data_IF_776812667643
#
_entry.id   IF_776812667643
#
_cell.length_a   1.000
_cell.length_b   1.000
_cell.length_c   1.000
_cell.angle_alpha   90.00
_cell.angle_beta   90.00
_cell.angle_gamma   90.00
#
_symmetry.space_group_name_H-M   'P 1'
#
loop_
_entity.id
_entity.type
_entity.pdbx_description
1 polymer ?
#
# COMPACT_ATOMS: atom_id res chain seq x y z
N UNK A 1 -5.66 16.93 6.50
CA UNK A 1 -5.12 15.98 6.93
C UNK A 1 -4.91 15.64 5.29
N UNK A 2 -3.50 14.96 5.52
CA UNK A 2 -2.91 14.41 4.63
C UNK A 2 -2.42 12.56 5.61
N UNK A 3 -3.06 11.77 4.73
CA UNK A 3 -2.25 10.27 5.40
C UNK A 3 -1.56 9.59 4.51
N UNK A 4 -0.87 8.93 4.44
CA UNK A 4 0.11 7.99 3.68
C UNK A 4 -0.32 6.72 3.99
N UNK A 5 -0.74 5.19 3.65
CA UNK A 5 -0.61 4.38 4.09
C UNK A 5 -1.24 3.21 3.23
N UNK A 6 0.23 2.05 3.57
CA UNK A 6 0.23 1.10 2.59
C UNK A 6 -0.89 0.22 2.30
N UNK A 7 -1.56 -0.35 1.22
CA UNK A 7 -3.08 -1.35 1.17
C UNK A 7 -1.91 -2.63 1.18
N UNK A 8 -3.18 -3.54 2.11
CA UNK A 8 -2.63 -4.96 2.31
C UNK A 8 -3.47 -5.55 1.62
N UNK A 9 -4.27 -5.29 0.78
CA UNK A 9 -5.42 -6.07 -0.09
C UNK A 9 -4.48 -5.70 -1.77
N UNK A 10 -3.28 -4.91 -1.77
CA UNK A 10 -2.98 -4.78 -3.09
C UNK A 10 -2.01 -6.05 -3.81
N UNK A 11 -2.06 -6.03 -5.08
CA UNK A 11 -1.27 -7.38 -5.85
C UNK A 11 -0.75 -7.38 -5.38
N UNK A 12 0.75 -6.80 -5.25
CA UNK A 12 1.96 -7.09 -4.47
C UNK A 12 2.01 -7.59 -3.05
N UNK A 13 1.23 -7.15 -2.05
CA UNK A 13 0.68 -7.58 -0.60
C UNK A 13 -0.24 -8.78 -0.76
N UNK A 14 -0.80 -9.40 -1.59
CA UNK A 14 -1.14 -10.69 -2.05
C UNK A 14 -0.22 -11.46 -2.44
N UNK A 15 0.83 -11.20 -3.38
CA UNK A 15 1.81 -12.12 -4.22
C UNK A 15 2.75 -12.36 -3.02
N UNK A 16 3.20 -11.00 -2.17
CA UNK A 16 4.26 -11.57 -1.24
C UNK A 16 4.09 -12.13 0.29
N UNK A 17 2.62 -11.56 0.31
CA UNK A 17 2.36 -12.62 1.69
C UNK A 17 3.18 -11.87 2.57
N UNK A 18 4.07 -12.67 4.08
CA UNK A 18 4.44 -12.51 5.02
C UNK A 18 5.75 -11.98 5.19
N UNK A 19 6.37 -11.56 3.11
CA UNK A 19 7.36 -10.65 3.41
C UNK A 19 7.24 -9.93 2.31
N UNK A 20 5.84 -9.17 2.21
CA UNK A 20 5.75 -8.07 1.65
C UNK A 20 6.03 -7.00 2.83
N UNK A 21 6.86 -6.32 2.22
CA UNK A 21 7.53 -5.02 2.86
C UNK A 21 6.55 -4.24 3.89
N UNK A 22 5.53 -4.22 3.07
CA UNK A 22 4.41 -3.01 3.23
C UNK A 22 3.93 -2.76 4.90
N UNK A 23 3.98 -4.23 5.45
CA UNK A 23 3.58 -4.85 6.57
C UNK A 23 4.63 -3.95 7.39
N UNK A 24 6.12 -3.85 7.21
CA UNK A 24 6.88 -2.71 7.56
C UNK A 24 6.56 -3.35 9.56
N UNK A 25 7.03 -4.58 9.76
CA UNK A 25 6.67 -5.18 11.30
C UNK A 25 8.34 -4.99 11.66
N UNK A 26 8.63 -5.54 13.09
CA UNK A 26 7.08 -4.76 13.99
C UNK A 26 6.46 -3.19 14.16
N UNK A 27 7.25 -2.52 13.28
CA UNK A 27 7.24 -0.91 13.06
C UNK A 27 5.57 -0.84 13.25
N UNK A 28 4.72 -1.64 12.18
CA UNK A 28 3.60 -1.23 12.06
C UNK A 28 2.68 -2.89 12.72
N UNK A 29 1.61 -2.01 13.54
CA UNK A 29 0.62 -3.25 14.06
C UNK A 29 -0.77 -3.45 13.35
N UNK A 30 -0.97 -2.07 12.85
CA UNK A 30 -2.45 -2.29 12.32
C UNK A 30 -2.28 -2.15 10.94
N UNK A 31 -2.54 -3.19 9.96
CA UNK A 31 -2.62 -3.05 8.33
C UNK A 31 -4.20 -2.83 7.83
N UNK A 32 -4.36 -1.40 7.39
CA UNK A 32 -5.71 -1.26 7.03
C UNK A 32 -6.23 -0.86 5.58
N UNK A 33 -7.15 -1.85 4.95
CA UNK A 33 -7.77 -1.68 3.53
C UNK A 33 -7.82 -0.15 3.39
N UNK A 34 -8.25 0.32 2.30
CA UNK A 34 -8.40 1.64 1.93
C UNK A 34 -9.94 1.88 2.78
N UNK A 35 -10.68 1.10 2.61
CA UNK A 35 -12.22 1.07 3.40
C UNK A 35 -11.86 1.35 4.43
N UNK A 36 -11.34 0.63 5.54
CA UNK A 36 -10.93 0.25 7.28
C UNK A 36 -10.14 2.08 7.61
N UNK A 37 -9.48 2.50 7.16
CA UNK A 37 -9.13 3.36 6.82
C UNK A 37 -9.84 4.89 7.19
N UNK A 38 -10.73 4.93 5.97
CA UNK A 38 -11.24 5.89 5.70
C UNK A 38 -12.89 5.78 6.76
N UNK A 39 -13.15 4.21 7.00
CA UNK A 39 -14.11 4.17 8.46
C UNK A 39 -13.82 4.44 9.27
N UNK A 40 -12.06 4.33 9.61
CA UNK A 40 -11.68 4.34 10.94
C UNK A 40 -11.56 6.31 11.02
N UNK A 41 -11.20 6.76 10.54
CA UNK A 41 -10.72 7.96 9.83
C UNK A 41 -12.22 9.31 10.48
N UNK A 42 -13.29 8.21 9.55
CA UNK A 42 -14.70 8.95 9.63
C UNK A 42 -15.30 9.10 11.15
N UNK A 43 -14.81 7.53 11.99
CA UNK A 43 -15.47 7.58 13.23
C UNK A 43 -14.58 8.79 14.41
N UNK A 44 -13.23 8.85 13.64
CA UNK A 44 -12.41 10.36 14.44
C UNK A 44 -12.79 11.46 14.06
N UNK A 45 -14.01 12.05 13.16
CA UNK A 45 -14.68 12.98 13.41
C UNK A 45 -13.68 13.80 11.68
N UNK A 46 -13.62 12.77 10.80
CA UNK A 46 -12.54 13.31 9.56
C UNK A 46 -13.48 13.14 8.85
N UNK A 47 -13.77 14.02 7.52
CA UNK A 47 -14.34 13.58 6.21
C UNK A 47 -13.18 13.21 5.13
N UNK A 48 -13.85 11.93 4.69
CA UNK A 48 -12.56 11.54 3.18
C UNK A 48 -13.32 12.65 2.14
N UNK A 49 -12.08 12.84 1.54
CA UNK A 49 -11.96 13.94 0.50
C UNK A 49 -11.70 12.96 -0.55
N UNK A 50 -10.02 12.57 -0.75
CA UNK A 50 -10.06 11.66 -2.15
C UNK A 50 -8.40 10.95 -1.51
N UNK A 51 -8.63 10.18 -2.70
CA UNK A 51 -7.34 9.05 -2.65
C UNK A 51 -6.38 9.35 -3.79
N UNK A 52 -5.22 9.09 -3.73
CA UNK A 52 -4.54 9.00 -4.79
C UNK A 52 -3.69 7.64 -4.81
N UNK A 53 -3.21 7.05 -5.86
CA UNK A 53 -2.30 6.10 -6.03
C UNK A 53 -0.99 6.65 -5.99
N UNK A 54 0.07 5.77 -5.28
CA UNK A 54 1.57 5.96 -5.12
C UNK A 54 2.44 5.26 -5.78
N UNK A 55 2.25 5.26 -7.06
CA UNK A 55 2.13 4.63 -8.31
C UNK A 55 3.94 3.75 -8.28
N UNK A 56 5.20 4.59 -7.58
CA UNK A 56 6.52 4.27 -7.10
C UNK A 56 6.81 3.27 -6.31
N UNK A 57 5.72 3.85 -5.03
CA UNK A 57 5.91 3.31 -4.12
C UNK A 57 5.17 1.50 -4.39
N UNK A 58 5.04 1.48 -5.03
CA UNK A 58 4.66 -0.21 -5.60
C UNK A 58 6.17 -0.83 -6.21
N UNK A 59 6.62 -0.33 -6.34
CA UNK A 59 8.11 -0.74 -6.70
C UNK A 59 8.88 -0.72 -6.07
N UNK A 60 9.24 0.64 -5.12
CA UNK A 60 9.73 0.74 -4.17
C UNK A 60 9.59 -0.76 -2.99
N UNK A 61 8.71 -0.69 -2.12
CA UNK A 61 8.01 -2.02 -1.64
C UNK A 61 8.12 -3.97 -1.92
N UNK A 62 8.11 -3.55 -3.80
CA UNK A 62 8.19 -4.83 -3.77
C UNK A 62 9.84 -5.16 -3.95
N UNK A 63 10.80 -4.26 -4.67
CA UNK A 63 11.89 -3.96 -4.13
C UNK A 63 12.84 -5.03 -3.16
N UNK A 64 11.72 -4.01 -1.61
CA UNK A 64 12.09 -4.68 -0.02
C UNK A 64 11.70 -6.11 -0.16
N UNK A 65 10.33 -6.27 -0.51
CA UNK A 65 9.60 -7.76 -0.51
C UNK A 65 11.00 -8.80 -1.08
N UNK A 66 11.53 -8.94 -1.92
CA UNK A 66 12.33 -8.99 -2.70
C UNK A 66 13.79 -9.38 -1.80
N UNK A 67 14.26 -8.54 -1.58
CA UNK A 67 15.20 -8.61 -0.10
C UNK A 67 14.70 -9.55 0.96
N UNK A 68 13.72 -9.22 1.58
CA UNK A 68 12.99 -10.21 2.69
C UNK A 68 13.29 -11.34 2.20
N UNK A 69 13.02 -11.66 1.47
CA UNK A 69 12.63 -13.20 0.60
C UNK A 69 14.37 -13.57 -0.06
N UNK A 70 15.23 -12.75 0.25
CA UNK A 70 16.92 -12.77 -0.10
C UNK A 70 17.14 -13.44 -1.76
N UNK A 71 16.26 -13.23 -2.24
CA UNK A 71 16.33 -12.97 -3.56
C UNK A 71 17.36 -12.85 -3.83
N UNK A 72 18.16 -13.66 -4.91
CA UNK A 72 19.75 -13.08 -6.03
C UNK A 72 19.12 -11.81 -6.88
N UNK A 73 17.68 -11.72 -7.75
CA UNK A 73 17.33 -10.98 -8.35
C UNK A 73 16.24 -10.24 -8.30
N UNK A 74 16.35 -9.93 -7.07
CA UNK A 74 15.45 -9.05 -6.16
C UNK A 74 15.17 -7.68 -6.58
N UNK A 75 16.16 -7.28 -8.03
CA UNK A 75 15.90 -5.73 -8.19
C UNK A 75 14.90 -6.27 -9.72
N UNK A 76 15.41 -6.82 -10.31
CA UNK A 76 14.55 -7.39 -11.19
C UNK A 76 13.22 -7.82 -10.94
N UNK A 77 13.06 -9.16 -10.48
CA UNK A 77 11.95 -9.37 -9.74
C UNK A 77 10.83 -8.45 -9.34
N UNK A 78 11.54 -7.52 -8.30
CA UNK A 78 10.79 -6.32 -7.42
C UNK A 78 10.23 -5.31 -8.61
N UNK A 79 10.96 -4.90 -9.98
CA UNK A 79 10.23 -3.90 -10.68
C UNK A 79 9.33 -5.06 -11.73
N UNK A 80 9.15 -5.86 -11.80
CA UNK A 80 8.23 -6.97 -12.43
C UNK A 80 7.13 -7.04 -11.84
N UNK A 81 7.04 -6.64 -10.48
CA UNK A 81 5.57 -7.16 -9.09
C UNK A 81 5.34 -5.89 -9.28
N UNK A 82 6.30 -5.01 -9.28
CA UNK A 82 5.71 -3.45 -8.78
C UNK A 82 4.89 -3.24 -9.80
N UNK A 83 5.42 -3.26 -11.44
CA UNK A 83 4.80 -2.90 -12.68
C UNK A 83 3.40 -3.86 -12.46
N UNK A 84 3.80 -4.87 -12.22
CA UNK A 84 2.27 -5.75 -12.41
C UNK A 84 0.81 -5.11 -11.13
N UNK A 85 1.47 -4.27 -10.06
CA UNK A 85 0.85 -4.14 -9.08
C UNK A 85 0.14 -2.80 -9.70
N UNK A 86 0.98 -1.92 -10.22
CA UNK A 86 0.51 -1.29 -10.53
C UNK A 86 -0.54 -1.26 -11.79
N UNK A 87 -0.35 -1.65 -13.22
CA UNK A 87 -1.42 -2.67 -13.67
C UNK A 87 -2.92 -3.28 -13.15
N UNK A 88 -2.28 -3.57 -11.95
CA UNK A 88 -3.38 -4.46 -11.56
C UNK A 88 -4.37 -3.31 -10.75
N UNK A 89 -3.61 -1.95 -10.06
CA UNK A 89 -4.84 -1.10 -9.59
C UNK A 89 -5.33 -0.25 -10.92
N UNK A 90 -4.56 0.19 -11.79
CA UNK A 90 -5.65 0.69 -13.03
C UNK A 90 -6.72 -0.04 -13.16
N UNK A 91 -6.85 -0.90 -13.06
CA UNK A 91 -8.00 -1.78 -13.67
C UNK A 91 -8.85 -2.79 -12.48
N UNK A 92 -8.53 -2.64 -11.28
CA UNK A 92 -9.24 -3.54 -10.04
C UNK A 92 -8.92 -2.19 -9.05
N UNK A 93 -8.45 -1.14 -9.00
CA UNK A 93 -8.71 -0.06 -8.27
C UNK A 93 -7.76 -0.20 -6.75
N UNK A 94 -6.94 -1.43 -6.80
CA UNK A 94 -5.80 -1.62 -5.39
C UNK A 94 -4.77 -1.36 -5.52
N UNK A 95 -4.20 -0.11 -5.23
CA UNK A 95 -2.48 0.26 -5.61
C UNK A 95 -1.98 -0.41 -4.49
N UNK A 96 -0.79 -0.25 -4.27
CA UNK A 96 0.17 -0.90 -2.95
C UNK A 96 -0.11 0.13 -1.73
N UNK A 97 0.25 1.06 -2.21
CA UNK A 97 0.13 2.65 -1.04
C UNK A 97 -1.44 3.59 -1.78
N UNK A 98 -1.81 4.25 -0.92
CA UNK A 98 -2.78 5.42 -1.26
C UNK A 98 -2.43 6.62 -0.60
N UNK A 99 -2.27 7.62 -1.00
CA UNK A 99 -2.54 9.10 -0.20
C UNK A 99 -3.73 9.59 -0.11
N UNK A 100 -3.89 9.78 0.97
CA UNK A 100 -6.11 10.00 1.73
C UNK A 100 -5.34 11.63 1.89
N UNK A 101 -6.66 12.34 1.93
CA UNK A 101 -7.34 13.68 2.19
C UNK A 101 -8.29 13.63 2.67
N UNK A 102 -8.17 14.13 4.15
CA UNK A 102 -9.06 14.23 5.28
C UNK A 102 -9.20 15.58 5.48
N UNK A 103 -10.91 16.28 5.54
CA UNK A 103 -10.98 17.37 6.03
C UNK A 103 -11.58 17.08 7.84
N UNK A 104 -11.73 17.58 8.14
CA UNK A 104 -11.93 17.83 9.87
C UNK A 104 -13.61 18.41 9.71
N UNK A 105 -14.05 18.36 10.42
CA UNK A 105 -15.67 18.40 10.34
C UNK A 105 -15.96 19.44 11.27
N UNK A 106 -14.68 19.43 12.32
CA UNK A 106 -15.32 20.77 13.01
C UNK A 106 -14.21 21.78 13.41
#
# INVERSE_FOLDING_TARGET
LIVACPNYKSFDAVYYKKFWAGYDVPRHYWHLSPKGLIDVMSDSGFEYISKKPMYFDAFYVSMLSEQYKKSKLWFVKGFLIGLASNLVSLFKGNASSYVYVFKKRF
#
